data_IF_441173986758
#
_entry.id   IF_441173986758
#
_cell.length_a   1.000
_cell.length_b   1.000
_cell.length_c   1.000
_cell.angle_alpha   90.00
_cell.angle_beta   90.00
_cell.angle_gamma   90.00
#
_symmetry.space_group_name_H-M   'P 1'
#
loop_
_entity.id
_entity.type
_entity.pdbx_description
1 polymer ?
#
# COMPACT_ATOMS: atom_id res chain seq x y z
N UNK A 1 -19.02 20.63 -8.82
CA UNK A 1 -18.11 20.05 -8.08
C UNK A 1 -18.11 18.69 -8.18
N UNK A 2 -17.52 18.18 -9.11
CA UNK A 2 -17.41 16.82 -9.22
C UNK A 2 -16.83 15.93 -8.39
N UNK A 3 -16.81 14.83 -7.45
CA UNK A 3 -15.76 14.01 -6.18
C UNK A 3 -15.87 12.76 -6.50
N UNK A 4 -15.85 12.30 -8.09
CA UNK A 4 -16.02 10.77 -8.54
C UNK A 4 -14.45 10.88 -8.44
N UNK A 5 -14.04 9.98 -8.62
CA UNK A 5 -12.88 9.34 -8.69
C UNK A 5 -12.48 9.16 -10.11
N UNK A 6 -11.35 9.64 -10.77
CA UNK A 6 -10.83 8.92 -12.23
C UNK A 6 -10.73 7.50 -12.41
N UNK A 7 -10.79 6.73 -13.48
CA UNK A 7 -10.50 5.52 -13.57
C UNK A 7 -9.18 5.19 -12.92
N UNK A 8 -8.15 5.98 -13.29
CA UNK A 8 -7.17 6.04 -12.59
C UNK A 8 -6.63 5.28 -11.20
N UNK A 9 -7.43 6.75 -10.91
CA UNK A 9 -7.45 6.62 -9.03
C UNK A 9 -8.34 5.58 -8.01
N UNK A 10 -9.82 4.83 -9.22
CA UNK A 10 -10.29 3.83 -9.38
C UNK A 10 -9.17 2.83 -8.53
N UNK A 11 -8.75 2.49 -9.84
CA UNK A 11 -8.00 1.18 -10.39
C UNK A 11 -6.29 0.97 -9.30
N UNK A 12 -5.79 2.65 -8.78
CA UNK A 12 -4.97 2.10 -7.44
C UNK A 12 -5.45 2.20 -6.06
N UNK A 13 -6.77 2.11 -5.90
CA UNK A 13 -7.79 2.51 -4.99
C UNK A 13 -8.03 0.75 -4.99
N UNK A 14 -8.47 0.15 -6.23
CA UNK A 14 -8.91 -1.30 -6.14
C UNK A 14 -7.56 -2.02 -6.33
N UNK A 15 -6.22 -1.67 -6.39
CA UNK A 15 -5.11 -2.49 -6.17
C UNK A 15 -4.69 -2.17 -4.61
N UNK A 16 -5.11 -1.81 -4.34
CA UNK A 16 -4.28 -1.87 -2.61
C UNK A 16 -4.81 -1.99 -2.14
N UNK A 17 -6.49 -1.95 -1.73
CA UNK A 17 -7.51 -2.73 -1.67
C UNK A 17 -6.84 -4.40 -1.73
N UNK A 18 -6.95 -4.60 -2.96
CA UNK A 18 -6.76 -6.02 -2.98
C UNK A 18 -5.56 -6.69 -2.39
N UNK A 19 -4.39 -5.83 -2.33
CA UNK A 19 -3.31 -6.12 -1.76
C UNK A 19 -3.76 -6.35 -0.30
N UNK A 20 -4.29 -4.94 0.64
CA UNK A 20 -4.38 -5.35 2.25
C UNK A 20 -4.90 -6.41 2.51
N UNK A 21 -6.06 -6.94 2.06
CA UNK A 21 -7.01 -7.48 2.02
C UNK A 21 -6.44 -9.42 1.87
N UNK A 22 -5.62 -9.50 0.75
CA UNK A 22 -4.80 -11.01 0.28
C UNK A 22 -3.15 -10.83 1.62
N UNK A 23 -2.58 -9.94 1.39
CA UNK A 23 -1.58 -10.03 1.83
C UNK A 23 -1.53 -9.70 3.31
N UNK A 24 -2.26 -8.33 3.73
CA UNK A 24 -1.67 -7.98 4.92
C UNK A 24 -2.64 -8.50 6.12
N UNK A 25 -3.83 -8.51 5.53
CA UNK A 25 -5.00 -8.88 6.79
C UNK A 25 -4.70 -10.60 7.07
N UNK A 26 -4.37 -11.46 6.47
CA UNK A 26 -4.02 -12.68 7.07
C UNK A 26 -3.06 -12.42 7.97
N UNK A 27 -1.65 -11.40 8.09
CA UNK A 27 -0.79 -11.75 8.97
C UNK A 27 -0.99 -10.99 10.15
N UNK A 28 -2.37 -10.17 10.17
CA UNK A 28 -2.85 -9.41 11.34
C UNK A 28 -2.53 -10.32 12.83
N UNK A 29 -3.05 -11.17 13.00
CA UNK A 29 -3.60 -12.02 14.25
C UNK A 29 -2.01 -12.16 14.55
N UNK A 30 -0.96 -12.77 13.69
CA UNK A 30 0.05 -13.18 14.37
C UNK A 30 1.12 -11.90 14.75
N UNK A 31 0.80 -11.12 14.24
CA UNK A 31 1.63 -9.97 14.17
C UNK A 31 1.05 -9.06 15.81
N UNK A 32 -0.20 -8.94 15.85
CA UNK A 32 -0.80 -8.87 16.98
C UNK A 32 -0.81 -9.41 18.30
N UNK A 33 -0.51 -10.45 17.90
CA UNK A 33 0.01 -11.94 19.15
C UNK A 33 1.34 -11.26 19.25
N UNK A 34 2.06 -10.88 18.76
CA UNK A 34 3.87 -11.32 18.75
C UNK A 34 4.16 -10.31 19.31
N UNK A 35 3.73 -8.69 18.60
CA UNK A 35 4.58 -7.40 18.84
C UNK A 35 5.52 -7.35 17.72
N UNK A 36 5.64 -8.34 16.83
CA UNK A 36 6.93 -8.23 15.62
C UNK A 36 6.24 -8.37 14.51
N UNK A 37 6.60 -7.92 13.71
CA UNK A 37 7.11 -8.57 12.29
C UNK A 37 7.84 -8.63 11.92
N UNK A 38 8.19 -10.90 11.22
CA UNK A 38 9.40 -11.62 11.32
C UNK A 38 9.79 -10.86 9.89
N UNK A 39 11.26 -10.60 9.95
CA UNK A 39 11.95 -9.90 9.07
C UNK A 39 11.94 -10.67 7.29
N UNK A 40 11.95 -11.84 7.40
CA UNK A 40 11.45 -12.32 5.89
C UNK A 40 10.35 -12.12 5.08
N UNK A 41 8.72 -11.93 6.59
CA UNK A 41 7.39 -11.61 6.04
C UNK A 41 7.93 -9.69 5.35
N UNK A 42 8.71 -9.08 6.39
CA UNK A 42 8.51 -7.75 5.96
C UNK A 42 8.96 -7.47 4.76
N UNK A 43 10.31 -8.34 4.00
CA UNK A 43 11.03 -8.39 2.78
C UNK A 43 10.46 -9.12 2.11
N UNK A 44 9.32 -9.75 1.94
CA UNK A 44 8.34 -10.36 1.36
C UNK A 44 7.29 -9.10 0.86
N UNK A 45 6.82 -8.54 1.54
CA UNK A 45 6.27 -7.42 2.03
C UNK A 45 6.67 -5.94 1.17
N UNK A 46 7.82 -5.73 1.12
CA UNK A 46 8.43 -4.44 0.38
C UNK A 46 8.60 -4.81 -1.11
N UNK A 47 9.10 -6.44 -1.19
CA UNK A 47 9.75 -6.77 -2.05
C UNK A 47 8.00 -7.07 -3.56
N UNK A 48 7.59 -7.14 -2.73
CA UNK A 48 5.55 -7.20 -3.62
C UNK A 48 5.43 -5.87 -4.03
N UNK A 49 5.39 -5.03 -2.69
CA UNK A 49 5.18 -3.37 -3.24
C UNK A 49 5.68 -2.57 -4.22
N UNK A 50 7.01 -3.00 -4.34
CA UNK A 50 8.00 -2.73 -5.20
C UNK A 50 7.61 -3.26 -6.43
N UNK A 51 7.43 -4.55 -6.62
CA UNK A 51 6.74 -5.05 -7.97
C UNK A 51 5.54 -4.38 -8.54
N UNK A 52 5.06 -3.80 -7.59
CA UNK A 52 3.39 -2.97 -7.97
C UNK A 52 4.08 -1.44 -8.05
N UNK A 53 4.57 -1.15 -7.95
CA UNK A 53 5.30 -0.11 -8.48
C UNK A 53 4.65 1.26 -7.45
N UNK A 54 4.18 0.53 -6.00
CA UNK A 54 3.67 1.53 -5.27
C UNK A 54 4.89 1.90 -3.91
N UNK A 55 6.23 1.70 -4.25
CA UNK A 55 7.50 1.83 -3.22
C UNK A 55 7.54 3.45 -3.79
N UNK A 56 7.77 4.11 -2.80
CA UNK A 56 7.79 5.20 -2.68
C UNK A 56 6.96 5.96 -3.84
N UNK A 57 6.04 6.16 -3.57
CA UNK A 57 4.93 6.61 -4.51
C UNK A 57 4.16 7.81 -4.36
N UNK A 58 4.91 8.38 -4.10
CA UNK A 58 4.68 10.12 -3.74
C UNK A 58 6.05 10.57 -4.43
N UNK A 59 6.76 9.95 -4.75
CA UNK A 59 8.50 10.72 -5.35
C UNK A 59 8.37 10.51 -6.54
N UNK A 60 8.69 11.40 -7.35
CA UNK A 60 9.52 11.88 -8.72
C UNK A 60 9.48 10.49 -9.29
N UNK A 61 8.98 10.01 -10.96
CA UNK A 61 8.96 8.82 -11.48
C UNK A 61 11.02 9.13 -12.06
N UNK A 62 11.52 10.21 -12.42
CA UNK A 62 13.06 10.43 -12.47
C UNK A 62 14.07 9.93 -11.11
N UNK A 63 13.37 9.66 -10.24
CA UNK A 63 13.98 9.53 -9.24
C UNK A 63 13.73 7.66 -8.71
N UNK A 64 12.84 7.19 -9.63
CA UNK A 64 12.64 5.87 -9.25
C UNK A 64 11.47 5.84 -8.19
N UNK A 65 10.78 6.85 -8.19
CA UNK A 65 9.17 6.87 -7.39
C UNK A 65 8.38 6.29 -8.45
N UNK A 66 7.03 6.48 -7.81
CA UNK A 66 5.69 5.78 -8.71
C UNK A 66 5.17 7.15 -9.12
N UNK A 67 5.34 8.64 -8.53
CA UNK A 67 5.33 9.68 -9.76
C UNK A 67 3.37 9.87 -9.15
N UNK A 68 2.83 9.40 -7.86
CA UNK A 68 1.62 10.07 -7.98
C UNK A 68 1.48 11.18 -7.48
N UNK A 69 0.19 11.94 -7.70
CA UNK A 69 -0.17 13.32 -7.18
C UNK A 69 -0.72 13.01 -5.74
N UNK A 70 -0.97 14.48 -5.04
CA UNK A 70 -1.29 14.36 -3.76
C UNK A 70 -2.55 13.09 -3.46
N UNK A 71 -3.73 13.85 -4.53
CA UNK A 71 -4.56 13.08 -4.51
C UNK A 71 -4.97 11.26 -4.45
N UNK A 72 -4.22 11.06 -5.62
CA UNK A 72 -4.02 9.92 -5.81
C UNK A 72 -3.31 9.00 -4.70
N UNK A 73 -2.31 9.91 -4.01
CA UNK A 73 -1.75 9.31 -2.91
C UNK A 73 -2.34 9.05 -2.00
N UNK A 74 -2.78 10.10 -1.69
CA UNK A 74 -3.87 10.21 -0.20
C UNK A 74 -5.20 8.87 -0.57
N UNK A 75 -5.55 8.45 -1.45
CA UNK A 75 -6.55 7.38 -1.79
C UNK A 75 -5.62 6.29 -1.60
N UNK A 76 -4.29 6.16 -1.95
CA UNK A 76 -3.76 4.69 -1.80
C UNK A 76 -3.21 4.77 -0.36
N UNK A 77 -2.89 5.58 0.86
CA UNK A 77 -2.95 5.96 2.12
C UNK A 77 -4.20 5.19 3.08
N UNK A 78 -5.16 5.75 2.04
CA UNK A 78 -6.53 5.52 2.97
C UNK A 78 -6.77 4.19 2.92
N UNK A 79 -6.65 3.09 1.74
CA UNK A 79 -6.68 1.98 1.66
C UNK A 79 -5.33 1.44 2.44
N UNK A 80 -4.25 1.55 2.11
CA UNK A 80 -3.46 1.02 3.15
C UNK A 80 -2.93 0.99 4.29
N UNK A 81 -4.06 2.28 4.93
CA UNK A 81 -4.25 2.18 6.43
C UNK A 81 -5.39 1.72 7.01
N UNK A 82 -6.13 0.51 6.32
CA UNK A 82 -7.27 -0.19 6.66
C UNK A 82 -6.19 -1.35 7.64
N UNK A 83 -4.93 -1.34 7.23
CA UNK A 83 -3.93 -2.89 7.70
C UNK A 83 -3.44 -2.42 9.17
N UNK A 84 -3.48 -3.06 9.61
CA UNK A 84 -2.63 -2.88 10.97
C UNK A 84 -0.95 -1.85 10.58
N UNK A 85 -0.98 -1.00 11.20
CA UNK A 85 0.07 -0.08 11.18
C UNK A 85 1.64 -0.94 11.71
N UNK A 86 1.66 -2.02 11.95
CA UNK A 86 3.00 -2.76 11.61
C UNK A 86 3.20 -3.41 10.16
N UNK A 87 2.07 -3.58 9.52
CA UNK A 87 2.80 -4.44 8.08
C UNK A 87 2.72 -3.61 7.31
N UNK A 88 2.42 -1.89 7.39
CA UNK A 88 2.08 -1.33 6.47
C UNK A 88 3.49 -0.48 5.82
N UNK A 89 4.38 -0.91 5.04
CA UNK A 89 5.72 -0.64 4.71
C UNK A 89 6.22 0.25 3.76
#
# INVERSE_FOLDING_TARGET
>A
MDVALSPEQQLVVDTVRGFVERELYPLEPEVERTGEVPLEIGREIARKVRQMGFWAANIRAEFGGGGLDTLTFTLLERELGRASMALTV
#
